data_IF_488885681569
#
_entry.id   IF_488885681569
#
_cell.length_a   1.000
_cell.length_b   1.000
_cell.length_c   1.000
_cell.angle_alpha   90.00
_cell.angle_beta   90.00
_cell.angle_gamma   90.00
#
_symmetry.space_group_name_H-M   'P 1'
#
loop_
_entity.id
_entity.type
_entity.pdbx_description
1 polymer ?
#
# COMPACT_ATOMS: atom_id res chain seq x y z
N UNK A 1 -2.28 19.35 -14.41
CA UNK A 1 -0.73 19.15 -14.31
C UNK A 1 -0.54 17.83 -13.19
N UNK A 2 -0.41 16.85 -13.94
CA UNK A 2 0.09 15.53 -13.12
C UNK A 2 1.28 15.75 -12.45
N UNK A 3 1.64 15.85 -11.41
CA UNK A 3 3.25 15.84 -10.87
C UNK A 3 3.57 14.30 -10.72
N UNK A 4 4.26 13.49 -11.68
CA UNK A 4 4.40 12.69 -11.08
C UNK A 4 6.26 12.77 -11.07
N UNK A 5 6.39 12.06 -9.87
CA UNK A 5 7.75 11.87 -9.51
C UNK A 5 8.54 11.57 -10.87
N UNK A 6 9.80 11.96 -11.12
CA UNK A 6 10.72 11.79 -11.58
C UNK A 6 11.64 10.53 -11.16
N UNK A 7 12.21 9.24 -12.19
CA UNK A 7 12.58 8.29 -11.45
C UNK A 7 13.73 8.72 -10.09
N UNK A 8 14.08 9.38 -10.33
CA UNK A 8 15.30 10.13 -9.55
C UNK A 8 15.05 10.46 -8.23
N UNK A 9 13.03 10.70 -8.10
CA UNK A 9 12.91 10.98 -6.85
C UNK A 9 12.37 9.79 -6.09
N UNK A 10 12.21 8.40 -6.49
CA UNK A 10 12.28 7.17 -5.98
C UNK A 10 12.80 6.57 -5.01
N UNK A 11 12.41 6.21 -3.56
CA UNK A 11 13.31 5.34 -3.07
C UNK A 11 14.04 4.54 -3.06
N UNK A 12 15.18 4.31 -2.99
CA UNK A 12 16.15 3.36 -3.67
C UNK A 12 16.23 1.69 -2.39
N UNK A 13 14.70 1.46 -2.29
CA UNK A 13 14.60 0.81 -1.10
C UNK A 13 15.17 -1.10 -0.99
N UNK A 14 16.20 -1.13 -2.12
CA UNK A 14 16.69 -2.08 -2.61
C UNK A 14 18.01 -2.18 -2.52
N UNK A 15 18.51 -1.17 -1.41
CA UNK A 15 20.19 -0.76 -1.07
C UNK A 15 19.69 -1.36 0.14
N UNK A 16 18.59 -1.37 1.04
CA UNK A 16 18.38 -2.21 2.46
C UNK A 16 18.67 -3.52 1.91
N UNK A 17 18.44 -4.27 3.55
CA UNK A 17 18.50 -5.94 3.60
C UNK A 17 17.44 -5.99 4.19
N UNK A 18 16.08 -5.01 4.25
CA UNK A 18 14.85 -5.67 4.39
C UNK A 18 14.17 -6.13 3.01
N UNK A 19 12.98 -7.27 3.57
CA UNK A 19 12.07 -7.71 2.53
C UNK A 19 10.84 -6.33 2.66
N UNK A 20 10.28 -6.28 1.41
CA UNK A 20 8.81 -5.24 1.55
C UNK A 20 7.60 -5.98 1.11
N UNK A 21 6.88 -6.05 1.45
CA UNK A 21 5.45 -6.50 1.54
C UNK A 21 4.34 -5.21 0.86
N UNK A 22 4.16 -4.81 0.26
CA UNK A 22 3.42 -3.74 -0.47
C UNK A 22 1.90 -4.41 -0.74
N UNK A 23 0.96 -3.58 0.29
CA UNK A 23 -0.25 -3.72 0.49
C UNK A 23 -1.19 -2.85 -0.69
N UNK A 24 -2.01 -3.08 -1.55
CA UNK A 24 -2.24 -2.38 -2.35
C UNK A 24 -3.33 -1.98 -2.64
N UNK A 25 -4.41 -0.89 -2.33
CA UNK A 25 -5.90 -0.54 -2.30
C UNK A 25 -6.00 -0.28 -4.22
N UNK A 26 -7.07 -1.11 -4.58
CA UNK A 26 -6.97 -0.93 -6.02
C UNK A 26 -8.10 0.42 -5.96
N UNK A 27 -9.12 0.66 -5.52
CA UNK A 27 -9.75 1.88 -5.38
C UNK A 27 -9.50 2.81 -4.02
N UNK A 28 -7.77 3.48 -3.93
CA UNK A 28 -7.45 3.90 -3.68
C UNK A 28 -7.40 5.85 -4.51
N UNK A 29 -7.97 6.79 -3.85
CA UNK A 29 -8.13 7.62 -4.53
C UNK A 29 -7.34 9.12 -3.94
N UNK A 30 -6.10 8.72 -3.12
CA UNK A 30 -5.00 9.16 -2.51
C UNK A 30 -3.94 9.22 -2.81
N UNK A 31 -3.59 7.82 -3.66
CA UNK A 31 -2.27 7.70 -4.35
C UNK A 31 -2.35 7.48 -5.77
N UNK A 32 -1.04 7.40 -6.10
CA UNK A 32 -1.11 7.03 -7.29
C UNK A 32 -1.27 5.40 -7.62
N UNK A 33 -1.76 5.13 -8.31
CA UNK A 33 -1.55 3.46 -8.84
C UNK A 33 -0.77 3.08 -9.42
N UNK A 34 0.18 3.69 -9.90
CA UNK A 34 1.55 3.15 -10.32
C UNK A 34 2.80 2.70 -10.05
N UNK A 35 2.67 3.58 -8.82
CA UNK A 35 3.86 4.34 -7.80
C UNK A 35 5.03 2.78 -7.77
N UNK A 36 3.90 1.41 -7.27
CA UNK A 36 4.87 0.41 -6.85
C UNK A 36 5.71 0.11 -8.62
N UNK A 37 4.69 -0.22 -9.17
CA UNK A 37 5.20 -0.76 -10.73
C UNK A 37 6.49 0.45 -11.29
N UNK A 38 6.43 2.01 -10.94
CA UNK A 38 7.75 2.86 -11.05
C UNK A 38 8.44 1.79 -10.51
N UNK A 39 8.57 2.07 -8.82
CA UNK A 39 9.20 1.17 -7.99
C UNK A 39 10.07 -0.54 -8.25
N UNK A 40 9.33 -1.10 -8.77
CA UNK A 40 10.12 -2.31 -9.54
C UNK A 40 10.01 -2.12 -11.03
N UNK A 41 10.39 -0.94 -11.30
CA UNK A 41 10.96 -0.44 -12.92
C UNK A 41 12.49 -0.15 -12.55
N UNK A 42 12.42 0.21 -11.57
CA UNK A 42 14.49 1.10 -11.25
C UNK A 42 14.57 -0.24 -10.45
N UNK A 43 13.80 -1.06 -9.81
CA UNK A 43 14.74 -1.88 -8.53
C UNK A 43 15.66 -3.04 -9.44
N UNK A 44 16.41 -3.30 -8.78
CA UNK A 44 17.93 -4.57 -9.78
C UNK A 44 16.94 -5.77 -9.71
N UNK A 45 17.23 -6.68 -10.14
CA UNK A 45 16.70 -7.46 -11.01
C UNK A 45 16.59 -8.64 -9.57
N UNK A 46 17.77 -8.76 -9.00
CA UNK A 46 18.50 -9.92 -7.79
C UNK A 46 17.87 -9.08 -6.79
N UNK A 47 16.92 -8.05 -6.42
CA UNK A 47 16.26 -7.81 -5.36
C UNK A 47 15.12 -7.70 -5.59
N UNK A 48 14.04 -8.24 -6.50
CA UNK A 48 13.05 -8.47 -7.09
C UNK A 48 12.19 -9.06 -5.64
N UNK A 49 12.81 -10.51 -5.94
CA UNK A 49 12.11 -11.47 -4.72
C UNK A 49 12.67 -10.94 -3.59
N UNK A 50 12.86 -9.82 -2.92
CA UNK A 50 13.03 -9.55 -1.52
C UNK A 50 11.51 -8.14 -1.53
N UNK A 51 10.55 -8.51 -2.64
CA UNK A 51 9.43 -7.30 -2.98
C UNK A 51 8.09 -8.30 -3.14
N UNK A 52 7.25 -8.53 -1.85
CA UNK A 52 5.92 -9.20 -2.15
C UNK A 52 5.07 -8.20 -2.55
N UNK A 53 4.08 -8.54 -3.55
CA UNK A 53 2.76 -7.15 -3.68
C UNK A 53 1.56 -8.27 -3.43
N UNK A 54 0.61 -7.23 -2.77
CA UNK A 54 -0.91 -8.15 -2.74
C UNK A 54 -1.24 -6.94 -3.20
N UNK A 55 -2.56 -6.87 -4.27
CA UNK A 55 -3.53 -6.19 -4.75
C UNK A 55 -5.10 -6.28 -4.13
N UNK A 56 -5.54 -5.30 -3.39
CA UNK A 56 -6.88 -5.53 -3.58
C UNK A 56 -7.78 -4.65 -3.97
N UNK A 57 -8.97 -5.38 -5.06
CA UNK A 57 -9.85 -4.60 -6.08
C UNK A 57 -10.37 -4.24 -5.42
N UNK A 58 -11.37 -2.75 -5.32
CA UNK A 58 -12.32 -2.43 -4.63
C UNK A 58 -11.97 -1.86 -3.55
N UNK A 59 -10.74 -1.91 -2.55
CA UNK A 59 -10.15 -1.51 -1.40
C UNK A 59 -9.90 0.12 -1.84
N UNK A 60 -10.02 1.04 -0.50
CA UNK A 60 -9.98 2.16 -0.52
C UNK A 60 -8.55 2.23 0.09
N UNK A 61 -8.15 3.56 0.52
CA UNK A 61 -7.05 4.06 0.91
C UNK A 61 -6.92 3.91 2.35
N UNK A 62 -7.64 3.94 2.90
CA UNK A 62 -7.51 3.57 4.45
C UNK A 62 -7.58 1.80 4.93
N UNK A 63 -6.60 1.20 4.69
CA UNK A 63 -6.54 -0.29 5.65
C UNK A 63 -5.99 -0.46 6.59
N UNK A 64 -6.91 -0.06 7.51
CA UNK A 64 -7.15 -0.29 8.79
C UNK A 64 -6.79 -2.04 9.40
N UNK A 65 -6.98 -1.77 10.49
CA UNK A 65 -6.98 -3.06 11.29
C UNK A 65 -8.16 -4.01 11.21
N UNK A 66 -8.78 -5.18 10.82
CA UNK A 66 -9.76 -5.54 11.24
C UNK A 66 -10.93 -5.38 11.47
N UNK A 67 -12.20 -5.30 10.56
CA UNK A 67 -13.58 -4.25 11.30
C UNK A 67 -13.61 -3.26 11.46
N UNK A 68 -12.95 -2.42 11.52
CA UNK A 68 -12.88 -1.12 11.09
C UNK A 68 -14.02 -0.69 10.37
N UNK A 69 -14.48 0.35 9.98
CA UNK A 69 -15.33 0.81 9.34
C UNK A 69 -14.88 1.65 8.23
N UNK A 70 -15.60 1.27 7.31
CA UNK A 70 -15.07 1.47 5.58
C UNK A 70 -15.39 3.38 6.09
N UNK A 71 -14.33 3.84 5.89
CA UNK A 71 -14.15 5.49 5.83
C UNK A 71 -14.08 6.01 3.93
N UNK A 72 -15.15 6.37 3.56
CA UNK A 72 -14.62 6.57 2.04
C UNK A 72 -14.72 8.46 1.82
N UNK A 73 -15.01 8.92 2.79
CA UNK A 73 -14.60 10.88 2.63
C UNK A 73 -14.65 11.20 4.15
N UNK A 74 -13.43 11.73 4.39
CA UNK A 74 -13.62 12.84 5.28
C UNK A 74 -13.38 14.58 5.06
N UNK A 75 -13.60 15.42 5.92
CA UNK A 75 -13.10 16.59 5.86
C UNK A 75 -11.62 16.44 6.54
N UNK A 76 -10.40 17.17 5.80
CA UNK A 76 -9.33 17.28 6.96
C UNK A 76 -8.73 18.72 6.68
N UNK A 77 -9.08 18.78 8.32
CA UNK A 77 -8.67 20.50 8.40
C UNK A 77 -7.35 20.78 7.62
N UNK A 78 -6.38 20.22 8.15
CA UNK A 78 -5.11 20.83 7.53
C UNK A 78 -4.98 21.01 5.99
N UNK A 79 -5.45 20.19 5.09
CA UNK A 79 -5.91 20.59 3.76
C UNK A 79 -7.09 21.65 3.32
N UNK A 80 -8.40 21.94 4.38
CA UNK A 80 -9.70 22.54 4.48
C UNK A 80 -10.31 22.22 3.40
N UNK A 81 -10.44 20.72 2.87
CA UNK A 81 -11.23 20.39 1.85
C UNK A 81 -11.48 18.59 2.53
N UNK A 82 -12.41 18.33 2.15
CA UNK A 82 -13.00 16.99 1.48
C UNK A 82 -11.97 16.07 1.06
N UNK A 83 -10.83 15.17 1.65
CA UNK A 83 -10.72 13.95 0.90
C UNK A 83 -11.27 12.54 0.67
N UNK A 84 -11.32 12.37 -0.53
CA UNK A 84 -11.49 11.03 -0.72
C UNK A 84 -10.67 9.59 -0.76
N UNK A 85 -11.51 8.66 0.03
CA UNK A 85 -10.28 7.57 0.50
C UNK A 85 -10.95 5.92 -0.52
N UNK A 86 -12.00 6.31 -1.05
CA UNK A 86 -12.32 5.42 -2.07
C UNK A 86 -12.97 4.09 -1.27
N UNK A 87 -12.86 2.76 -1.57
CA UNK A 87 -13.27 1.80 -1.07
C UNK A 87 -14.77 0.84 -1.67
N UNK A 88 -15.17 0.08 -1.55
CA UNK A 88 -16.63 -0.53 -1.39
C UNK A 88 -16.56 -0.95 -0.17
N UNK A 89 -17.69 -1.46 0.19
CA UNK A 89 -17.54 -1.72 1.84
C UNK A 89 -17.66 -3.51 2.24
N UNK A 90 -18.40 -4.44 0.89
CA UNK A 90 -17.22 -5.65 1.33
C UNK A 90 -15.92 -6.17 0.95
N UNK A 91 -15.43 -5.78 -0.31
CA UNK A 91 -13.94 -5.74 -1.20
C UNK A 91 -13.12 -5.34 0.03
N UNK A 92 -13.49 -3.65 0.86
CA UNK A 92 -12.66 -3.61 1.78
C UNK A 92 -12.65 -4.06 3.27
N UNK A 93 -13.75 -4.58 3.46
CA UNK A 93 -13.65 -5.33 4.69
C UNK A 93 -12.84 -7.08 4.35
N UNK A 94 -13.05 -7.45 3.33
CA UNK A 94 -12.25 -8.37 3.05
C UNK A 94 -10.52 -8.00 3.37
N UNK A 95 -10.42 -6.65 2.66
CA UNK A 95 -8.85 -6.62 2.40
C UNK A 95 -8.30 -6.08 4.01
N UNK A 96 -8.96 -5.53 4.73
CA UNK A 96 -8.35 -5.66 5.84
C UNK A 96 -7.96 -6.77 6.16
N UNK A 97 -8.80 -7.79 6.29
CA UNK A 97 -8.80 -9.09 6.96
C UNK A 97 -7.50 -9.62 6.66
N UNK A 98 -7.24 -9.90 4.91
CA UNK A 98 -6.39 -10.33 4.49
C UNK A 98 -5.18 -9.48 4.42
N UNK A 99 -5.17 -8.33 4.33
CA UNK A 99 -3.99 -7.86 4.42
C UNK A 99 -3.70 -7.66 5.99
N UNK A 100 -3.70 -7.55 7.35
CA UNK A 100 -3.62 -7.95 8.76
C UNK A 100 -3.18 -8.74 9.05
N UNK A 101 -3.96 -10.16 8.17
CA UNK A 101 -2.97 -11.83 8.54
C UNK A 101 -2.00 -11.58 7.75
N UNK A 102 -1.73 -11.21 6.50
CA UNK A 102 -0.43 -11.32 5.75
C UNK A 102 0.62 -10.37 6.36
N UNK A 103 0.42 -9.58 7.07
CA UNK A 103 1.36 -8.82 7.53
C UNK A 103 1.98 -9.29 8.99
N UNK A 104 1.23 -10.47 9.48
CA UNK A 104 1.47 -10.92 10.44
C UNK A 104 2.27 -12.31 9.92
N UNK A 105 1.80 -12.65 8.76
CA UNK A 105 2.43 -13.90 8.29
C UNK A 105 4.15 -13.47 7.95
N UNK A 106 3.86 -12.37 6.94
CA UNK A 106 5.13 -11.74 6.46
C UNK A 106 6.38 -11.13 7.80
N UNK A 107 5.79 -10.65 8.63
CA UNK A 107 6.91 -10.51 9.76
C UNK A 107 7.28 -11.36 10.27
N UNK A 108 6.38 -12.53 10.82
CA UNK A 108 6.75 -13.97 11.66
C UNK A 108 8.06 -14.59 10.68
N UNK A 109 7.93 -14.75 9.35
CA UNK A 109 8.69 -15.28 8.45
C UNK A 109 10.13 -14.42 8.73
N UNK A 110 10.11 -13.12 8.41
CA UNK A 110 11.08 -12.70 8.43
C UNK A 110 11.76 -11.94 9.12
N UNK A 111 11.47 -11.63 10.41
CA UNK A 111 11.88 -11.62 11.62
C UNK A 111 12.58 -12.40 12.50
N UNK A 112 13.66 -12.45 13.17
CA UNK A 112 14.16 -13.96 13.72
C UNK A 112 13.04 -13.57 15.30
N UNK A 113 13.10 -14.92 15.42
CA UNK A 113 12.83 -14.83 16.81
C UNK A 113 13.51 -14.43 17.71
N UNK A 114 13.33 -14.15 19.13
CA UNK A 114 14.33 -14.06 20.07
C UNK A 114 14.83 -14.64 20.92
#
# INVERSE_FOLDING_TARGET
MEIYPNPSEIIPIWKGKAKYLFLKSLDDFQMKPDLHLDLLAVCPESKERDIEVVQYPGAGHLLDPPYIPLCRTAFNATVGAEMKFGGQPKEHAYAQEDAWRKTIEFLKNNIPSS
#
